data_IF_701952552067
#
_entry.id   IF_701952552067
#
_cell.length_a   1.000
_cell.length_b   1.000
_cell.length_c   1.000
_cell.angle_alpha   90.00
_cell.angle_beta   90.00
_cell.angle_gamma   90.00
#
_symmetry.space_group_name_H-M   'P 1'
#
loop_
_entity.id
_entity.type
_entity.pdbx_description
1 polymer ?
#
# COMPACT_ATOMS: atom_id res chain seq x y z
N UNK A 1 -5.15 27.56 -5.48
CA UNK A 1 -6.50 26.74 -5.03
C UNK A 1 -6.21 26.81 -3.68
N UNK A 2 -6.59 27.33 -2.70
CA UNK A 2 -6.24 26.80 -1.20
C UNK A 2 -6.42 25.33 -1.01
N UNK A 3 -6.14 24.37 -0.52
CA UNK A 3 -6.43 22.81 -0.19
C UNK A 3 -6.89 23.27 1.19
N UNK A 4 -8.26 23.08 1.43
CA UNK A 4 -9.00 23.48 2.43
C UNK A 4 -8.17 22.12 3.75
N UNK A 5 -7.34 22.94 4.63
CA UNK A 5 -7.05 21.87 5.66
C UNK A 5 -8.47 22.08 6.72
N UNK A 6 -8.55 20.43 6.56
CA UNK A 6 -10.11 20.13 7.55
C UNK A 6 -10.16 20.91 8.59
N UNK A 7 -10.94 21.66 8.96
CA UNK A 7 -11.11 21.88 10.41
C UNK A 7 -11.12 20.58 11.34
N UNK A 8 -10.86 21.35 12.87
CA UNK A 8 -10.79 19.96 14.09
C UNK A 8 -12.76 19.43 13.73
N UNK A 9 -13.35 20.14 13.73
CA UNK A 9 -14.80 19.60 13.94
C UNK A 9 -15.02 18.56 12.91
N UNK A 10 -15.05 19.12 11.54
CA UNK A 10 -14.78 18.51 10.82
C UNK A 10 -14.43 16.84 10.91
N UNK A 11 -12.96 16.71 11.59
CA UNK A 11 -12.74 15.68 12.06
C UNK A 11 -12.96 14.63 13.09
N UNK A 12 -13.62 15.34 13.40
CA UNK A 12 -14.67 14.82 15.14
C UNK A 12 -15.68 14.00 14.32
N UNK A 13 -16.38 14.74 13.58
CA UNK A 13 -17.61 14.16 13.19
C UNK A 13 -17.48 12.89 12.18
N UNK A 14 -16.20 13.09 11.33
CA UNK A 14 -15.94 11.86 10.50
C UNK A 14 -15.30 10.50 11.03
N UNK A 15 -15.00 11.00 12.51
CA UNK A 15 -14.58 9.33 13.79
C UNK A 15 -15.60 8.92 14.14
N UNK A 16 -16.82 9.77 14.57
CA UNK A 16 -17.68 9.14 15.37
C UNK A 16 -18.73 8.97 13.83
N UNK A 17 -18.97 8.92 12.70
CA UNK A 17 -19.54 8.67 11.46
C UNK A 17 -18.62 7.21 11.17
N UNK A 18 -17.84 6.62 11.01
CA UNK A 18 -17.08 5.76 10.94
C UNK A 18 -17.52 4.73 12.33
N UNK A 19 -16.98 5.12 13.44
CA UNK A 19 -17.52 4.43 15.16
C UNK A 19 -19.28 4.46 14.38
N UNK A 20 -20.22 4.74 14.08
CA UNK A 20 -21.52 4.60 14.15
C UNK A 20 -22.13 3.58 12.97
N UNK A 21 -20.97 3.77 11.61
CA UNK A 21 -21.33 2.82 10.65
C UNK A 21 -20.91 1.57 10.12
N UNK A 22 -19.61 1.54 11.18
CA UNK A 22 -18.59 -0.05 11.12
C UNK A 22 -18.94 -0.70 12.94
N UNK A 23 -18.30 -1.93 12.85
CA UNK A 23 -18.54 -2.31 13.87
C UNK A 23 -16.94 -2.90 14.48
N UNK A 24 -15.86 -2.06 13.96
CA UNK A 24 -14.85 -1.98 14.24
C UNK A 24 -14.29 -1.34 15.51
N UNK A 25 -13.97 -1.79 16.77
CA UNK A 25 -13.05 -1.14 17.31
C UNK A 25 -12.24 -0.45 17.18
N UNK A 26 -12.39 0.99 17.04
CA UNK A 26 -11.18 1.83 16.49
C UNK A 26 -11.22 2.79 18.06
N UNK A 27 -10.43 3.71 18.22
CA UNK A 27 -10.22 4.57 19.77
C UNK A 27 -9.43 5.74 18.84
N UNK A 28 -9.26 6.72 19.47
CA UNK A 28 -8.24 8.30 18.89
C UNK A 28 -7.34 8.93 19.83
N UNK A 29 -6.39 8.96 19.49
CA UNK A 29 -5.44 9.80 20.65
C UNK A 29 -5.53 11.11 20.63
N UNK A 30 -4.87 11.69 21.55
CA UNK A 30 -5.02 12.88 21.21
C UNK A 30 -4.47 13.98 20.14
N UNK A 31 -3.41 13.38 19.43
CA UNK A 31 -2.99 14.18 17.86
C UNK A 31 -4.16 13.52 17.14
N UNK A 32 -5.03 12.74 17.19
CA UNK A 32 -6.09 12.45 15.86
C UNK A 32 -5.63 11.40 14.87
N UNK A 33 -4.59 10.49 15.68
CA UNK A 33 -4.53 9.27 15.22
C UNK A 33 -5.00 8.16 15.74
N UNK A 34 -5.94 7.59 14.55
CA UNK A 34 -6.74 6.25 15.12
C UNK A 34 -5.72 4.87 15.14
N UNK A 35 -6.20 4.37 16.48
CA UNK A 35 -5.81 3.13 16.36
C UNK A 35 -7.17 2.08 16.39
N UNK A 36 -6.90 0.84 15.87
CA UNK A 36 -7.83 -0.67 16.20
C UNK A 36 -7.51 -1.45 17.02
N UNK A 37 -8.55 -1.93 17.71
CA UNK A 37 -8.48 -2.95 18.23
C UNK A 37 -8.06 -4.82 17.54
N UNK A 38 -7.68 -5.62 18.04
CA UNK A 38 -7.28 -6.92 17.40
C UNK A 38 -6.93 -7.93 19.02
N UNK A 39 -8.03 -8.45 19.21
CA UNK A 39 -7.29 -9.68 20.30
C UNK A 39 -7.04 -8.46 21.59
N UNK A 40 -6.24 -8.40 22.33
CA UNK A 40 -5.35 -7.77 22.97
C UNK A 40 -4.24 -6.77 22.77
N UNK A 41 -4.41 -6.68 21.16
CA UNK A 41 -3.07 -6.24 20.75
C UNK A 41 -4.12 -4.57 20.31
N UNK A 42 -3.40 -3.20 20.20
CA UNK A 42 -3.52 -2.31 19.79
C UNK A 42 -2.76 -2.09 18.58
N UNK A 43 -3.92 -1.87 17.49
CA UNK A 43 -3.21 -2.04 15.92
C UNK A 43 -3.13 -0.70 15.38
N UNK A 44 -1.76 0.02 15.32
CA UNK A 44 -1.94 1.23 14.17
C UNK A 44 -0.93 1.59 13.31
N UNK A 45 -1.43 1.95 12.31
CA UNK A 45 -0.83 2.38 10.90
C UNK A 45 0.78 3.03 11.17
N UNK A 46 1.90 3.00 10.12
CA UNK A 46 2.73 3.37 9.63
C UNK A 46 3.18 3.51 8.68
N UNK A 47 3.86 4.74 8.15
CA UNK A 47 3.78 4.70 6.75
C UNK A 47 5.39 5.39 6.23
N UNK A 48 5.56 4.33 4.60
CA UNK A 48 6.50 4.75 4.11
C UNK A 48 6.61 5.35 2.92
N UNK A 49 7.40 6.49 2.65
CA UNK A 49 7.44 7.22 1.63
C UNK A 49 7.88 6.49 0.00
N UNK A 50 6.81 7.03 -0.76
CA UNK A 50 7.04 6.32 -1.77
C UNK A 50 7.38 7.28 -3.22
N UNK A 51 8.44 7.73 -3.76
CA UNK A 51 8.95 8.79 -4.62
C UNK A 51 9.13 8.56 -5.68
N UNK A 52 8.58 9.46 -6.45
CA UNK A 52 8.43 9.87 -8.06
C UNK A 52 10.08 10.49 -8.24
N UNK A 53 10.66 9.73 -9.34
CA UNK A 53 12.06 10.45 -9.86
C UNK A 53 11.70 11.22 -10.81
N UNK A 54 10.96 11.28 -11.65
CA UNK A 54 10.34 12.71 -12.95
C UNK A 54 10.00 13.83 -11.75
N UNK A 55 9.14 13.70 -10.75
CA UNK A 55 8.41 15.05 -9.95
C UNK A 55 9.70 15.27 -8.96
N UNK A 56 10.82 14.63 -8.28
CA UNK A 56 11.78 14.88 -7.41
C UNK A 56 10.61 14.27 -5.62
N UNK A 57 9.41 14.54 -5.82
CA UNK A 57 8.96 14.87 -4.50
C UNK A 57 8.37 13.18 -4.37
N UNK A 58 7.46 12.73 -3.08
CA UNK A 58 7.22 11.85 -2.71
C UNK A 58 5.52 11.85 -3.49
N UNK A 59 5.05 10.98 -4.01
CA UNK A 59 3.74 10.19 -4.77
C UNK A 59 3.01 9.60 -4.55
N UNK A 60 3.40 8.63 -3.20
CA UNK A 60 2.05 8.43 -2.28
C UNK A 60 3.22 7.90 -1.17
N UNK A 61 2.64 7.20 -0.38
CA UNK A 61 2.93 6.07 0.76
C UNK A 61 2.68 4.95 1.10
N UNK A 62 3.31 3.49 1.55
CA UNK A 62 2.97 2.62 1.34
C UNK A 62 2.66 2.44 2.89
N UNK A 63 1.47 1.72 3.11
CA UNK A 63 1.01 1.61 4.98
C UNK A 63 1.31 0.27 5.51
N UNK A 64 1.61 0.61 6.70
CA UNK A 64 2.40 -1.00 7.40
C UNK A 64 1.43 -1.01 8.55
N UNK A 65 1.09 -2.28 8.99
CA UNK A 65 0.37 -2.23 10.29
C UNK A 65 1.22 -2.43 11.71
N UNK A 66 1.42 -2.39 12.59
CA UNK A 66 1.89 -2.87 13.92
C UNK A 66 1.03 -2.55 14.95
N UNK A 67 1.86 -3.49 15.84
CA UNK A 67 0.57 -4.00 17.20
C UNK A 67 1.73 -3.30 18.09
N UNK A 68 0.83 -2.64 19.19
CA UNK A 68 1.84 -2.18 20.40
C UNK A 68 0.86 -2.67 21.57
N UNK A 69 2.05 -2.79 22.47
CA UNK A 69 1.73 -3.63 23.84
C UNK A 69 2.49 -2.25 25.04
N UNK A 70 1.75 -1.80 25.92
CA UNK A 70 2.42 -1.07 26.75
C UNK A 70 3.44 0.09 26.11
N UNK A 71 2.73 1.14 24.69
CA UNK A 71 3.69 1.64 24.04
C UNK A 71 4.59 1.39 22.93
N UNK A 72 5.03 0.50 23.15
CA UNK A 72 6.35 -0.25 22.61
C UNK A 72 5.52 -1.11 21.04
N UNK A 73 6.08 -1.18 20.53
CA UNK A 73 5.80 -2.32 18.94
C UNK A 73 6.47 -3.23 19.42
N UNK A 74 5.37 -4.27 19.40
CA UNK A 74 5.89 -5.88 20.12
C UNK A 74 5.81 -6.67 19.03
N UNK A 75 4.75 -6.60 17.62
CA UNK A 75 4.58 -7.57 16.77
C UNK A 75 4.53 -6.56 15.01
N UNK A 76 5.16 -7.30 14.42
CA UNK A 76 4.85 -6.89 12.86
C UNK A 76 3.74 -7.59 11.80
N UNK A 77 3.60 -7.63 10.72
CA UNK A 77 2.46 -7.60 10.05
C UNK A 77 2.10 -9.20 9.99
N UNK A 78 3.49 -9.71 9.83
CA UNK A 78 3.21 -11.05 9.82
C UNK A 78 3.05 -12.02 10.78
N UNK A 79 3.54 -11.38 11.81
CA UNK A 79 3.19 -11.82 13.52
C UNK A 79 1.33 -11.66 13.44
N UNK A 80 0.94 -10.25 13.28
CA UNK A 80 -0.33 -9.59 13.47
C UNK A 80 -1.77 -10.89 12.84
N UNK A 81 -0.92 -11.43 11.35
CA UNK A 81 -2.39 -12.00 10.39
C UNK A 81 -2.03 -13.50 10.86
N UNK A 82 -0.82 -13.60 11.51
CA UNK A 82 -0.87 -14.85 11.81
C UNK A 82 -1.56 -15.59 12.71
N UNK A 83 -2.21 -14.25 13.86
CA UNK A 83 -3.13 -14.15 14.70
C UNK A 83 -4.57 -14.53 14.33
N UNK A 84 -4.67 -14.51 13.63
CA UNK A 84 -6.02 -14.30 12.70
C UNK A 84 -5.96 -16.32 12.03
N UNK A 85 -6.29 -17.08 12.84
CA UNK A 85 -6.47 -18.64 12.56
C UNK A 85 -7.52 -19.04 11.77
N UNK A 86 -8.95 -18.35 11.58
CA UNK A 86 -10.12 -18.83 11.12
C UNK A 86 -10.13 -17.40 9.58
N UNK A 87 -10.26 -17.62 8.39
CA UNK A 87 -10.79 -17.29 7.32
C UNK A 87 -11.56 -15.73 7.62
N UNK A 88 -12.72 -15.47 8.59
CA UNK A 88 -13.76 -15.11 8.93
C UNK A 88 -12.70 -13.80 9.98
N UNK A 89 -12.40 -14.28 10.50
CA UNK A 89 -10.90 -13.44 11.61
C UNK A 89 -10.46 -12.91 10.31
N UNK A 90 -9.33 -13.54 9.52
CA UNK A 90 -8.35 -12.94 8.31
C UNK A 90 -9.12 -11.87 7.73
N UNK A 91 -10.24 -11.61 6.90
CA UNK A 91 -11.08 -11.07 6.79
C UNK A 91 -11.56 -9.53 7.48
N UNK A 92 -11.71 -10.31 8.74
CA UNK A 92 -12.25 -9.25 9.77
C UNK A 92 -10.77 -7.85 10.16
N UNK A 93 -9.47 -8.59 9.90
CA UNK A 93 -8.43 -7.89 10.29
C UNK A 93 -7.97 -7.12 9.60
N UNK A 94 -7.67 -8.08 8.08
CA UNK A 94 -7.98 -7.05 6.78
C UNK A 94 -8.72 -5.87 6.77
N UNK A 95 -10.20 -5.81 6.88
CA UNK A 95 -10.40 -4.89 6.83
C UNK A 95 -10.54 -3.68 8.04
N UNK A 96 -10.20 -3.94 9.22
CA UNK A 96 -9.85 -3.24 9.92
C UNK A 96 -8.44 -2.44 10.05
N UNK A 97 -7.62 -3.45 9.55
CA UNK A 97 -6.37 -2.49 8.83
C UNK A 97 -5.93 -1.73 8.13
N UNK A 98 -7.16 -1.81 6.64
CA UNK A 98 -7.47 -0.72 6.07
C UNK A 98 -8.36 0.60 6.37
N UNK A 99 -9.13 0.31 7.24
CA UNK A 99 -9.89 1.31 7.74
C UNK A 99 -8.94 1.91 8.69
N UNK A 100 -8.35 1.88 9.41
CA UNK A 100 -6.87 2.20 10.19
C UNK A 100 -6.23 2.80 9.39
N UNK A 101 -5.78 2.16 8.26
CA UNK A 101 -4.50 3.06 7.39
C UNK A 101 -5.14 4.49 6.60
N UNK A 102 -6.03 3.87 5.71
CA UNK A 102 -7.34 5.15 5.31
C UNK A 102 -7.57 6.30 6.22
N UNK A 103 -8.23 5.92 6.90
CA UNK A 103 -8.24 7.19 8.20
C UNK A 103 -6.81 8.08 8.65
N UNK A 104 -6.24 6.94 9.05
CA UNK A 104 -4.81 8.23 9.33
C UNK A 104 -4.23 8.60 8.34
N UNK A 105 -4.08 7.98 7.14
CA UNK A 105 -3.50 8.49 5.87
C UNK A 105 -4.25 10.14 5.61
N UNK A 106 -5.72 9.88 5.18
CA UNK A 106 -6.55 11.08 4.41
C UNK A 106 -7.07 11.99 5.27
N UNK A 107 -7.12 12.00 6.84
CA UNK A 107 -7.09 13.01 7.94
C UNK A 107 -5.74 13.64 8.46
N UNK A 108 -4.53 12.73 8.62
CA UNK A 108 -3.61 14.04 8.67
C UNK A 108 -2.75 13.80 7.64
N UNK A 109 -2.79 14.13 6.30
CA UNK A 109 -1.79 14.30 5.34
C UNK A 109 -2.45 15.41 4.63
N UNK A 110 -1.52 16.22 4.36
CA UNK A 110 -1.50 17.41 3.89
C UNK A 110 -1.96 17.80 2.75
N UNK A 111 -1.24 16.80 2.18
CA UNK A 111 -1.50 16.56 0.45
C UNK A 111 -2.03 15.44 -0.27
N UNK A 112 -3.61 16.19 -0.05
CA UNK A 112 -4.57 15.35 -0.65
C UNK A 112 -4.54 14.27 -1.84
N UNK A 113 -3.25 14.81 -2.94
CA UNK A 113 -3.13 14.46 -4.07
C UNK A 113 -2.29 12.99 -4.14
N UNK A 114 -1.63 13.01 -3.03
CA UNK A 114 -0.64 11.61 -3.18
C UNK A 114 -1.68 10.02 -2.68
N UNK A 115 -0.82 9.24 -3.16
CA UNK A 115 -1.87 7.95 -3.02
C UNK A 115 -1.49 7.10 -1.55
N UNK A 116 -2.40 6.03 -1.33
CA UNK A 116 -2.09 5.17 -0.17
C UNK A 116 -1.94 4.14 -0.95
N UNK A 117 -0.70 3.22 -0.86
CA UNK A 117 -0.47 2.12 -1.05
C UNK A 117 -0.69 0.98 -0.07
N UNK A 118 -1.75 0.07 -0.62
CA UNK A 118 -2.17 -0.89 0.79
C UNK A 118 -1.86 -2.51 0.21
N UNK A 119 -1.31 -3.35 0.81
CA UNK A 119 -0.80 -4.55 0.19
C UNK A 119 -2.33 -5.39 1.38
N UNK A 120 -2.28 -6.59 -0.01
CA UNK A 120 -3.56 -7.25 -0.02
C UNK A 120 -3.01 -8.76 0.84
N UNK A 121 -3.19 -9.16 1.76
CA UNK A 121 -2.85 -10.34 2.57
C UNK A 121 -3.19 -11.86 1.68
N UNK A 122 -2.10 -12.57 1.32
CA UNK A 122 -2.47 -13.77 0.51
C UNK A 122 -3.24 -14.35 0.49
N UNK A 123 -3.45 -14.45 1.93
CA UNK A 123 -4.80 -15.42 2.06
C UNK A 123 -6.65 -14.87 2.04
N UNK A 124 -6.21 -13.89 2.15
CA UNK A 124 -7.58 -12.95 1.81
C UNK A 124 -7.87 -13.15 0.21
N UNK A 125 -6.89 -13.52 -0.54
CA UNK A 125 -7.51 -13.26 -2.21
C UNK A 125 -7.98 -14.88 -2.53
N UNK A 126 -7.66 -15.89 -1.57
CA UNK A 126 -8.28 -16.91 -1.46
C UNK A 126 -9.44 -17.25 -0.56
N UNK A 127 -9.62 -16.97 0.14
CA UNK A 127 -10.38 -16.87 1.19
C UNK A 127 -12.08 -15.81 0.54
N UNK A 128 -11.94 -14.76 -0.11
CA UNK A 128 -12.91 -14.00 -0.69
C UNK A 128 -12.79 -14.43 -2.17
N UNK A 129 -14.26 -14.83 -2.27
CA UNK A 129 -14.33 -15.75 -3.37
C UNK A 129 -15.12 -14.57 -4.58
N UNK A 130 -15.83 -13.37 -4.40
CA UNK A 130 -17.02 -13.00 -5.14
C UNK A 130 -16.38 -11.55 -5.36
N UNK A 131 -15.98 -10.35 -4.29
CA UNK A 131 -15.78 -9.31 -4.13
C UNK A 131 -14.77 -8.67 -3.65
N UNK A 132 -13.63 -8.91 -4.29
CA UNK A 132 -12.34 -8.51 -3.53
C UNK A 132 -12.26 -6.73 -3.95
N UNK A 133 -12.36 -5.69 -2.50
CA UNK A 133 -12.24 -3.67 -3.25
C UNK A 133 -13.39 -3.85 -2.46
N UNK A 134 -14.63 -4.31 -2.49
CA UNK A 134 -16.15 -3.19 -2.47
C UNK A 134 -16.40 -3.05 -0.62
N UNK A 135 -15.89 -3.93 0.50
CA UNK A 135 -15.84 -3.11 1.45
C UNK A 135 -15.17 -2.18 2.04
N UNK A 136 -13.83 -1.99 0.93
CA UNK A 136 -12.75 -1.46 1.03
C UNK A 136 -13.25 0.15 0.32
N UNK A 137 -13.84 -0.20 -0.65
CA UNK A 137 -14.39 0.80 -1.20
C UNK A 137 -15.98 1.51 -0.53
N UNK A 138 -17.03 0.98 0.16
CA UNK A 138 -17.55 1.38 1.27
C UNK A 138 -16.68 2.33 2.43
N UNK A 139 -16.18 1.90 2.96
CA UNK A 139 -15.34 2.39 3.43
C UNK A 139 -14.24 3.93 3.01
N UNK A 140 -13.70 4.09 2.47
CA UNK A 140 -13.57 5.08 1.41
C UNK A 140 -14.54 5.56 0.49
N UNK A 141 -15.85 5.63 0.42
CA UNK A 141 -16.80 6.85 0.19
C UNK A 141 -17.40 7.33 1.85
N UNK A 142 -17.69 6.37 2.60
CA UNK A 142 -17.89 7.14 3.89
C UNK A 142 -16.94 8.03 4.50
N UNK A 143 -15.69 8.17 4.15
CA UNK A 143 -14.52 9.14 4.23
C UNK A 143 -14.40 10.19 2.90
N UNK A 144 -15.28 10.34 2.26
CA UNK A 144 -15.27 11.21 0.78
C UNK A 144 -13.98 10.72 0.23
N UNK A 145 -12.95 9.18 0.06
CA UNK A 145 -12.23 9.22 -0.50
C UNK A 145 -12.33 8.15 -2.02
N UNK A 146 -12.13 8.65 -2.88
CA UNK A 146 -12.13 7.78 -4.12
C UNK A 146 -11.09 7.09 -4.28
N UNK A 147 -11.53 5.45 -4.65
CA UNK A 147 -10.47 4.47 -5.22
C UNK A 147 -9.35 4.70 -5.28
N UNK A 148 -9.59 5.44 -6.90
CA UNK A 148 -8.55 6.21 -7.57
C UNK A 148 -7.25 6.58 -6.75
N UNK A 149 -7.24 7.20 -5.63
CA UNK A 149 -6.38 7.32 -4.98
C UNK A 149 -5.61 6.16 -3.54
N UNK A 150 -6.13 5.15 -4.19
CA UNK A 150 -5.90 3.49 -3.43
C UNK A 150 -5.06 3.06 -4.52
N UNK A 151 -3.75 2.79 -4.41
CA UNK A 151 -2.82 1.17 -4.85
C UNK A 151 -3.05 0.48 -4.10
N UNK A 152 -3.61 -0.78 -4.26
CA UNK A 152 -3.86 -2.20 -4.52
C UNK A 152 -2.23 -3.14 -4.65
N UNK A 153 -1.78 -3.00 -3.27
CA UNK A 153 -0.56 -4.53 -3.58
C UNK A 153 -0.61 -5.62 -4.09
N UNK A 154 -0.88 -6.37 -4.68
CA UNK A 154 -0.58 -7.48 -4.84
C UNK A 154 0.70 -8.42 -4.86
N UNK A 155 0.83 -9.87 -4.00
CA UNK A 155 1.68 -10.17 -3.31
C UNK A 155 2.41 -11.00 -4.50
N UNK A 156 3.41 -11.28 -3.97
CA UNK A 156 4.13 -12.24 -5.24
C UNK A 156 3.28 -13.86 -5.33
N UNK A 157 3.31 -14.27 -4.17
CA UNK A 157 2.85 -15.59 -3.84
C UNK A 157 1.32 -16.17 -4.77
N UNK A 158 0.85 -14.97 -5.22
CA UNK A 158 -0.26 -15.18 -6.33
C UNK A 158 0.38 -15.51 -7.33
N UNK A 159 1.40 -15.42 -7.86
CA UNK A 159 1.92 -15.30 -9.24
C UNK A 159 1.81 -16.82 -9.85
N UNK A 160 1.32 -17.74 -8.44
CA UNK A 160 1.47 -19.14 -9.47
C UNK A 160 0.01 -19.32 -10.11
N UNK A 161 -0.82 -18.68 -9.26
CA UNK A 161 -2.65 -18.57 -9.59
C UNK A 161 -2.87 -17.82 -10.95
N UNK A 162 -2.60 -17.96 -11.64
CA UNK A 162 -2.94 -17.03 -12.70
C UNK A 162 -4.46 -16.33 -13.18
N UNK A 163 -5.00 -17.65 -12.73
CA UNK A 163 -6.73 -17.70 -12.78
C UNK A 163 -7.38 -16.52 -11.56
N UNK A 164 -6.54 -16.70 -10.60
CA UNK A 164 -7.24 -16.20 -9.25
C UNK A 164 -6.70 -14.50 -9.71
N UNK A 165 -5.00 -14.65 -9.91
CA UNK A 165 -4.74 -12.99 -9.58
C UNK A 165 -5.45 -12.32 -11.09
N UNK A 166 -5.76 -12.88 -12.35
CA UNK A 166 -6.29 -11.90 -13.06
C UNK A 166 -7.67 -11.78 -12.42
N UNK A 167 -8.61 -12.66 -11.94
CA UNK A 167 -9.88 -11.97 -11.57
C UNK A 167 -9.84 -11.47 -10.35
N UNK A 168 -9.09 -11.60 -9.19
CA UNK A 168 -8.38 -10.18 -7.94
C UNK A 168 -8.43 -8.65 -9.08
N UNK A 169 -7.26 -8.87 -9.95
CA UNK A 169 -6.97 -7.34 -10.37
C UNK A 169 -8.35 -6.74 -11.23
N UNK A 170 -9.14 -7.94 -11.70
CA UNK A 170 -10.00 -7.27 -12.51
C UNK A 170 -11.47 -6.59 -11.49
N UNK A 171 -11.58 -7.15 -10.40
CA UNK A 171 -12.32 -6.97 -9.28
C UNK A 171 -12.08 -5.35 -8.98
N UNK A 172 -10.72 -5.79 -8.33
CA UNK A 172 -10.31 -3.90 -8.10
C UNK A 172 -10.44 -2.90 -8.88
N UNK A 173 -9.50 -3.15 -10.23
CA UNK A 173 -9.99 -2.28 -11.61
C UNK A 173 -11.16 -1.87 -11.68
N UNK A 174 -11.97 -2.86 -11.67
CA UNK A 174 -13.35 -2.52 -12.03
C UNK A 174 -13.94 -1.08 -10.97
N UNK A 175 -13.45 -1.39 -9.88
CA UNK A 175 -13.52 -0.37 -8.64
C UNK A 175 -13.14 0.83 -8.99
N UNK A 176 -11.85 1.36 -10.02
CA UNK A 176 -11.14 2.67 -10.41
C UNK A 176 -9.84 1.92 -8.89
N UNK A 177 -9.63 1.35 -8.49
CA UNK A 177 -8.48 0.93 -7.77
C UNK A 177 -7.25 1.24 -8.68
N UNK A 178 -6.32 1.90 -8.49
CA UNK A 178 -5.13 1.51 -9.10
C UNK A 178 -3.97 -0.18 -8.68
N UNK A 179 -3.54 -0.68 -9.42
CA UNK A 179 -2.54 -1.91 -9.22
C UNK A 179 -1.47 -1.60 -9.14
N UNK A 180 -0.61 -2.38 -8.23
CA UNK A 180 0.96 -2.66 -7.96
C UNK A 180 1.05 -4.05 -7.80
N UNK A 181 1.48 -4.84 -8.73
CA UNK A 181 1.83 -6.28 -8.84
C UNK A 181 3.20 -6.15 -8.80
N UNK A 182 3.67 -7.19 -7.93
CA UNK A 182 5.22 -7.52 -7.48
C UNK A 182 5.61 -8.67 -8.92
N UNK A 183 6.50 -7.84 -9.64
CA UNK A 183 7.44 -8.59 -10.27
C UNK A 183 8.50 -10.16 -9.43
N UNK A 184 8.33 -11.55 -9.96
CA UNK A 184 9.40 -12.39 -9.53
C UNK A 184 10.56 -13.24 -10.21
N UNK A 185 11.63 -12.90 -10.14
CA UNK A 185 12.90 -13.75 -10.75
C UNK A 185 12.37 -15.59 -10.76
N UNK A 186 12.71 -15.30 -12.00
CA UNK A 186 12.62 -17.07 -12.06
C UNK A 186 10.92 -17.64 -12.68
N UNK A 187 9.80 -16.63 -12.70
CA UNK A 187 8.59 -16.76 -13.00
C UNK A 187 8.77 -16.12 -14.88
N UNK A 188 9.10 -17.35 -15.64
CA UNK A 188 9.36 -16.86 -17.23
C UNK A 188 7.72 -16.65 -17.65
N UNK A 189 6.71 -16.94 -17.12
CA UNK A 189 5.72 -16.52 -18.09
C UNK A 189 5.11 -15.15 -17.11
N UNK A 190 6.10 -14.19 -16.27
CA UNK A 190 5.02 -13.72 -15.93
C UNK A 190 5.24 -12.07 -17.05
N UNK A 191 6.26 -12.04 -17.52
CA UNK A 191 6.73 -11.34 -18.83
C UNK A 191 5.59 -11.14 -19.72
N UNK A 192 5.03 -12.49 -20.21
CA UNK A 192 4.31 -13.19 -21.37
C UNK A 192 2.78 -12.44 -21.06
N UNK A 193 2.77 -12.40 -19.56
CA UNK A 193 1.09 -12.32 -18.93
C UNK A 193 0.97 -10.63 -18.56
N UNK A 194 2.14 -10.07 -18.29
CA UNK A 194 1.78 -8.97 -17.31
C UNK A 194 1.20 -8.17 -18.55
N UNK A 195 1.36 -7.80 -19.91
CA UNK A 195 0.35 -7.23 -20.07
C UNK A 195 -1.57 -7.70 -20.32
N UNK A 196 -1.52 -9.24 -20.00
CA UNK A 196 -2.74 -9.19 -19.87
C UNK A 196 -3.67 -9.07 -18.30
N UNK A 197 -2.72 -8.44 -17.37
CA UNK A 197 -3.15 -7.97 -15.96
C UNK A 197 -3.14 -6.90 -16.04
N UNK A 198 -2.61 -5.75 -17.01
CA UNK A 198 -2.84 -4.21 -17.36
C UNK A 198 -2.19 -3.78 -15.75
N UNK A 199 -1.49 -4.07 -15.32
CA UNK A 199 -1.36 -3.26 -13.75
C UNK A 199 -0.36 -1.70 -13.89
N UNK A 200 -0.96 -0.57 -13.16
CA UNK A 200 -0.29 0.97 -12.63
C UNK A 200 0.76 0.76 -12.67
N UNK A 201 1.63 0.06 -12.12
CA UNK A 201 2.79 -0.38 -11.31
C UNK A 201 2.91 -1.92 -11.41
N UNK A 202 4.42 -2.08 -11.89
CA UNK A 202 5.38 -3.28 -11.24
C UNK A 202 6.29 -2.84 -10.31
N UNK A 203 6.44 -3.45 -9.51
CA UNK A 203 7.46 -3.57 -8.02
C UNK A 203 8.15 -4.60 -8.54
N UNK A 204 9.56 -4.04 -7.80
CA UNK A 204 10.57 -5.62 -7.73
C UNK A 204 11.53 -5.01 -6.89
N UNK A 205 12.02 -5.83 -6.12
CA UNK A 205 12.94 -5.77 -4.93
C UNK A 205 14.15 -4.84 -5.88
N UNK A 206 14.86 -3.99 -4.93
CA UNK A 206 16.62 -3.67 -5.72
C UNK A 206 17.10 -5.00 -5.52
N UNK A 207 17.08 -5.75 -4.93
CA UNK A 207 18.21 -6.66 -4.88
C UNK A 207 17.85 -8.04 -6.01
N UNK A 208 16.47 -7.94 -6.77
CA UNK A 208 16.32 -8.91 -7.56
C UNK A 208 16.46 -7.93 -9.13
N UNK A 209 16.26 -6.66 -9.02
CA UNK A 209 16.43 -5.81 -9.93
C UNK A 209 18.53 -6.04 -10.70
N UNK A 210 18.96 -6.00 -9.51
CA UNK A 210 20.41 -5.97 -9.74
C UNK A 210 20.72 -7.78 -9.99
N UNK A 211 19.94 -8.56 -10.22
CA UNK A 211 20.51 -9.99 -10.66
C UNK A 211 19.59 -10.39 -11.70
N UNK A 212 18.65 -9.05 -12.25
CA UNK A 212 18.77 -9.13 -13.54
C UNK A 212 19.96 -9.03 -14.73
N UNK A 213 19.73 -10.31 -15.57
CA UNK A 213 20.63 -10.51 -16.80
C UNK A 213 20.38 -9.09 -17.46
N UNK A 214 18.98 -8.69 -17.78
CA UNK A 214 18.91 -7.62 -19.06
C UNK A 214 17.98 -6.43 -18.01
N UNK A 215 18.26 -5.92 -17.62
CA UNK A 215 17.78 -5.12 -17.04
C UNK A 215 16.65 -4.10 -18.12
N UNK A 216 17.62 -3.72 -18.79
CA UNK A 216 16.57 -2.83 -19.77
C UNK A 216 15.74 -3.03 -20.80
N UNK A 217 15.72 -4.34 -21.32
CA UNK A 217 14.59 -5.41 -21.72
C UNK A 217 13.34 -5.54 -20.76
N UNK A 218 13.71 -6.06 -19.54
CA UNK A 218 12.56 -6.00 -18.27
C UNK A 218 11.95 -4.55 -18.13
N UNK A 219 12.45 -3.61 -18.15
CA UNK A 219 11.86 -2.07 -18.33
C UNK A 219 11.10 -1.53 -19.24
N UNK A 220 11.88 -1.72 -20.29
CA UNK A 220 11.45 -1.29 -21.36
C UNK A 220 9.71 -2.51 -21.89
N UNK A 221 10.03 -3.50 -21.60
CA UNK A 221 8.83 -4.52 -21.39
C UNK A 221 7.64 -3.82 -20.73
N UNK A 222 8.13 -3.55 -19.41
CA UNK A 222 6.77 -3.26 -18.30
C UNK A 222 6.20 -1.60 -19.15
N UNK A 223 7.18 -0.99 -18.92
CA UNK A 223 6.84 0.68 -20.04
C UNK A 223 5.82 0.04 -21.32
N UNK A 224 6.48 -0.61 -21.62
CA UNK A 224 5.63 -1.02 -23.33
C UNK A 224 3.85 -1.62 -22.85
N UNK A 225 4.29 -2.58 -21.68
CA UNK A 225 3.00 -2.82 -20.98
C UNK A 225 2.11 -1.66 -20.27
N UNK A 226 2.65 -0.42 -20.58
CA UNK A 226 1.82 0.97 -20.36
C UNK A 226 1.93 0.76 -18.97
N UNK A 227 2.63 -0.06 -17.53
CA UNK A 227 3.32 0.11 -16.19
C UNK A 227 3.90 0.95 -16.20
N UNK A 228 4.32 1.64 -14.75
CA UNK A 228 5.57 2.06 -14.10
C UNK A 228 6.17 1.49 -13.41
N UNK A 229 7.58 1.53 -13.44
CA UNK A 229 8.65 0.78 -12.64
C UNK A 229 8.65 1.17 -11.28
N UNK A 230 8.53 0.43 -10.19
CA UNK A 230 9.33 0.70 -8.55
C UNK A 230 9.91 0.01 -8.26
N UNK A 231 11.05 0.43 -8.02
CA UNK A 231 11.76 -0.25 -7.08
C UNK A 231 11.75 0.28 -5.59
N UNK A 232 11.80 -1.16 -5.07
CA UNK A 232 11.20 -1.39 -3.32
C UNK A 232 12.38 -1.82 -2.45
N UNK A 233 12.56 -1.70 -1.72
CA UNK A 233 13.78 -2.26 -0.53
C UNK A 233 14.81 -1.64 -0.98
N UNK A 234 15.10 -0.58 -1.30
CA UNK A 234 16.48 0.16 -1.36
C UNK A 234 16.93 1.11 -0.20
N UNK A 235 18.16 0.13 0.60
CA UNK A 235 18.94 0.18 1.73
C UNK A 235 20.40 0.80 1.30
N UNK A 236 20.74 0.70 0.14
CA UNK A 236 22.23 1.02 0.05
C UNK A 236 22.20 2.16 -1.33
N UNK A 237 22.99 2.89 -1.40
CA UNK A 237 23.44 3.56 -2.51
C UNK A 237 23.78 2.99 -3.35
N UNK A 238 24.21 1.92 -3.62
CA UNK A 238 24.31 1.19 -4.99
C UNK A 238 23.16 0.71 -5.76
N UNK A 239 22.04 0.24 -4.58
CA UNK A 239 20.57 -0.07 -4.63
C UNK A 239 20.08 1.10 -5.87
N UNK A 240 20.09 2.62 -5.39
CA UNK A 240 19.66 3.60 -5.52
C UNK A 240 20.28 4.22 -6.60
N UNK A 241 21.49 4.14 -6.94
CA UNK A 241 22.08 4.01 -7.91
C UNK A 241 21.74 3.01 -9.67
N UNK A 242 22.05 1.61 -9.00
CA UNK A 242 21.09 1.09 -10.15
C UNK A 242 19.65 0.90 -10.26
N UNK A 243 18.63 1.68 -9.38
CA UNK A 243 17.55 1.97 -9.69
C UNK A 243 17.32 2.79 -10.82
N UNK A 244 17.88 4.26 -10.43
CA UNK A 244 18.37 5.11 -11.13
C UNK A 244 18.82 5.02 -12.66
N UNK A 245 19.69 3.86 -12.68
CA UNK A 245 20.64 3.80 -13.92
C UNK A 245 19.42 2.26 -15.21
N UNK A 246 18.82 1.98 -14.07
CA UNK A 246 17.94 1.26 -14.67
C UNK A 246 16.48 2.48 -14.93
N UNK A 247 16.67 3.44 -15.12
CA UNK A 247 15.34 4.34 -15.63
C UNK A 247 13.90 3.93 -14.63
N UNK A 248 14.27 3.77 -13.66
CA UNK A 248 12.44 3.37 -12.52
C UNK A 248 11.78 4.71 -12.64
N UNK A 249 10.47 4.27 -12.05
CA UNK A 249 9.72 5.82 -12.56
C UNK A 249 10.11 6.16 -10.82
N UNK A 250 9.84 4.86 -9.85
CA UNK A 250 8.97 5.35 -8.60
C UNK A 250 10.25 4.52 -7.27
N UNK A 251 10.62 5.31 -6.32
CA UNK A 251 11.80 4.45 -5.37
C UNK A 251 11.17 4.29 -3.94
N UNK A 252 11.05 3.44 -3.31
CA UNK A 252 10.72 2.81 -2.36
C UNK A 252 12.25 2.32 -1.58
N UNK A 253 12.17 2.71 0.20
CA UNK A 253 13.09 2.11 0.84
C UNK A 253 13.38 2.76 1.97
N UNK A 254 14.29 2.23 2.94
CA UNK A 254 14.80 2.49 3.96
C UNK A 254 15.95 3.66 3.91
N UNK A 255 16.88 3.42 2.47
CA UNK A 255 17.82 4.56 2.27
C UNK A 255 16.72 5.78 2.41
N UNK A 256 15.92 6.35 1.48
CA UNK A 256 14.84 7.10 0.90
C UNK A 256 14.37 7.86 2.13
N UNK A 257 13.77 7.04 3.10
CA UNK A 257 12.39 6.99 4.34
C UNK A 257 12.28 5.99 4.74
N UNK A 258 12.02 5.72 6.11
CA UNK A 258 11.77 4.47 7.38
C UNK A 258 10.31 4.88 7.34
N UNK A 259 9.67 3.62 7.44
CA UNK A 259 8.47 3.37 7.95
C UNK A 259 7.86 4.29 8.89
N UNK A 260 7.59 5.36 9.60
CA UNK A 260 7.04 6.14 10.16
C UNK A 260 5.87 6.32 10.43
N UNK A 261 4.80 6.57 11.62
CA UNK A 261 3.93 7.30 11.95
C UNK A 261 2.82 8.37 11.65
N UNK A 262 3.98 9.32 11.53
CA UNK A 262 4.17 10.70 11.06
C UNK A 262 4.45 11.04 9.77
N UNK A 263 3.08 11.95 8.81
CA UNK A 263 3.25 11.87 7.99
C UNK A 263 3.93 13.22 7.32
N UNK A 264 5.23 12.98 7.43
CA UNK A 264 5.86 13.91 6.53
C UNK A 264 6.36 14.55 5.35
N UNK A 265 6.05 15.80 4.66
CA UNK A 265 6.57 15.95 3.30
C UNK A 265 8.09 15.91 3.07
N UNK A 266 8.73 15.04 2.53
CA UNK A 266 10.02 14.48 1.79
C UNK A 266 10.34 14.70 0.42
N UNK A 267 11.55 15.84 0.05
CA UNK A 267 11.66 15.63 -1.57
C UNK A 267 13.09 15.04 -1.35
N UNK A 268 13.12 13.99 -2.64
CA UNK A 268 13.86 13.27 -2.84
C UNK A 268 15.49 13.63 -2.98
N UNK A 269 15.77 15.31 -3.33
CA UNK A 269 16.30 15.69 -3.19
C UNK A 269 17.14 16.54 -2.33
N UNK A 270 17.05 16.23 -1.08
CA UNK A 270 17.49 16.35 0.15
C UNK A 270 18.29 15.24 0.57
N UNK A 271 18.44 13.87 -0.22
CA UNK A 271 19.59 12.98 0.01
C UNK A 271 20.48 12.53 -0.48
N UNK A 272 20.57 13.18 -1.76
CA UNK A 272 21.51 12.49 -2.62
C UNK A 272 22.64 13.12 -2.36
#
# INVERSE_FOLDING_TARGET
MNASVKHPHTIKDEFELIQSATDYYLQRDEKWWISGRFFQHELISIFQPVFSISQGQTMGRAAYIRAKADGEIVLWPWQIFSLASKDEQLVELDRLCRAIHASNYYFNHPYPSDNLFVEVHPRLLESVKDDHGQAFENFLDLIGVRTSRVVIEIPVTVNRNWKLLRHVIANYRSRGYLIAANYSIGCSDWMIKLGSLYPNIVRITANDLIQQEDIPSLVDSIHNAGASLLVREIETSIQFATALKANADYLQGNLLGQPEQAITTRDLLHRV
#
